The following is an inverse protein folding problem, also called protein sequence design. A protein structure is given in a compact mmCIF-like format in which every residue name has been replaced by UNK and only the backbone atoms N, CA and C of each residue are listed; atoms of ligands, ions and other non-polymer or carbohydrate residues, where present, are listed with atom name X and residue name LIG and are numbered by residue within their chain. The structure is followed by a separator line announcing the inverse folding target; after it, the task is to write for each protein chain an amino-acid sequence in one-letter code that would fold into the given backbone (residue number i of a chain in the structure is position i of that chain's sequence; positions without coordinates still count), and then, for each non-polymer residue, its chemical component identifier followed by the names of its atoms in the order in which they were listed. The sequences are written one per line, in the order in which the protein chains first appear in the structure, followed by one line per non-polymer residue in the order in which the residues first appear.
data_IF_044443420048
#
_entry.id   IF_044443420048
#
_cell.length_a   1.000
_cell.length_b   1.000
_cell.length_c   1.000
_cell.angle_alpha   90.00
_cell.angle_beta   90.00
_cell.angle_gamma   90.00
#
_symmetry.space_group_name_H-M   'P 1'
#
loop_
_entity.id
_entity.type
_entity.pdbx_description
1 polymer ?
#
# COMPACT_ATOMS: atom_id res chain seq x y z
N UNK A 1 8.82 20.64 -17.74
CA UNK A 1 9.42 19.68 -16.14
C UNK A 1 9.66 18.46 -16.52
N UNK A 2 10.33 17.85 -16.92
CA UNK A 2 10.40 16.28 -17.37
C UNK A 2 9.86 15.61 -15.46
N UNK A 3 10.32 16.18 -14.43
CA UNK A 3 10.41 15.08 -13.13
C UNK A 3 8.71 15.21 -12.71
N UNK A 4 8.08 16.32 -13.12
CA UNK A 4 6.45 16.31 -13.08
C UNK A 4 5.93 14.91 -13.55
N UNK A 5 5.90 15.07 -15.53
CA UNK A 5 5.79 14.06 -16.21
C UNK A 5 6.32 12.62 -15.45
N UNK A 6 7.57 12.62 -15.23
CA UNK A 6 7.86 10.53 -14.54
C UNK A 6 6.59 10.40 -13.47
N UNK A 7 6.85 11.39 -12.24
CA UNK A 7 5.96 11.13 -11.30
C UNK A 7 4.31 10.93 -11.46
N UNK A 8 3.42 11.63 -12.80
CA UNK A 8 2.27 11.27 -12.98
C UNK A 8 1.99 10.23 -13.75
N UNK A 9 3.21 9.31 -14.46
CA UNK A 9 3.31 8.39 -14.73
C UNK A 9 3.64 7.35 -13.66
N UNK A 10 4.40 7.14 -12.89
CA UNK A 10 4.43 6.55 -12.22
C UNK A 10 3.82 6.39 -11.11
N UNK A 11 2.51 7.34 -10.63
CA UNK A 11 1.45 7.26 -9.75
C UNK A 11 0.27 6.66 -10.47
N UNK A 12 0.05 6.97 -11.67
CA UNK A 12 -0.80 6.26 -12.77
C UNK A 12 -0.52 4.55 -12.83
N UNK A 13 0.33 4.66 -13.30
CA UNK A 13 0.83 2.62 -13.47
C UNK A 13 0.92 1.97 -12.22
N UNK A 14 0.87 2.72 -11.29
CA UNK A 14 0.84 2.20 -9.91
C UNK A 14 -0.30 1.58 -9.03
N UNK A 15 -1.45 2.74 -9.37
CA UNK A 15 -2.88 2.87 -9.55
C UNK A 15 -3.54 1.37 -9.97
N UNK A 16 -3.04 1.25 -11.34
CA UNK A 16 -3.92 0.43 -12.19
C UNK A 16 -3.38 -1.33 -11.53
N UNK A 17 -2.02 -1.12 -10.96
CA UNK A 17 -1.44 -2.49 -10.76
C UNK A 17 -2.59 -2.35 -9.44
N UNK A 18 -2.95 -1.68 -8.43
CA UNK A 18 -3.23 -1.92 -7.17
C UNK A 18 -4.88 -2.73 -7.11
N UNK A 19 -5.19 -1.27 -8.56
CA UNK A 19 -7.30 -1.81 -8.70
C UNK A 19 -6.97 -3.89 -9.81
N UNK A 20 -5.95 -3.84 -10.30
CA UNK A 20 -6.39 -5.14 -10.94
C UNK A 20 -5.98 -5.96 -9.96
N UNK A 21 -4.91 -5.89 -9.25
CA UNK A 21 -4.40 -7.16 -7.89
C UNK A 21 -5.75 -7.30 -6.59
N UNK A 22 -6.31 -5.55 -6.87
CA UNK A 22 -7.28 -5.65 -5.87
C UNK A 22 -6.73 -5.69 -4.48
N UNK A 23 -5.32 -4.81 -4.63
CA UNK A 23 -4.87 -4.70 -2.93
C UNK A 23 -6.22 -4.21 -1.78
N UNK A 24 -6.64 -4.60 -1.28
CA UNK A 24 -7.00 -4.31 0.65
C UNK A 24 -5.99 -4.74 1.64
N UNK A 25 -6.02 -3.09 2.43
CA UNK A 25 -5.42 -2.51 3.44
C UNK A 25 -6.49 -2.65 4.34
N UNK A 26 -6.68 -3.57 5.57
CA UNK A 26 -7.28 -3.65 6.50
C UNK A 26 -7.00 -2.46 7.37
N UNK A 27 -8.03 -2.39 8.48
CA UNK A 27 -8.46 -0.97 9.20
C UNK A 27 -6.79 -1.54 10.23
N UNK A 28 -6.39 -2.88 10.54
CA UNK A 28 -5.89 -3.59 11.43
C UNK A 28 -4.06 -3.14 11.03
N UNK A 29 -4.40 -3.24 9.56
CA UNK A 29 -2.55 -2.93 8.88
C UNK A 29 -2.74 -1.51 9.02
N UNK A 30 -3.34 -0.34 8.80
CA UNK A 30 -3.74 0.92 9.13
C UNK A 30 -3.05 1.34 10.62
N UNK A 31 -3.80 0.63 11.55
CA UNK A 31 -3.98 1.00 13.21
C UNK A 31 -2.07 0.40 13.38
N UNK A 32 -1.45 -0.63 12.52
CA UNK A 32 -0.30 -1.21 12.77
C UNK A 32 0.83 0.06 12.41
N UNK A 33 0.87 0.55 11.48
CA UNK A 33 1.40 1.59 10.41
C UNK A 33 1.09 3.05 11.35
N UNK A 34 -0.04 3.08 12.10
CA UNK A 34 0.04 4.28 12.76
C UNK A 34 0.61 4.32 13.89
N UNK A 35 0.71 3.01 14.53
CA UNK A 35 1.93 2.53 15.80
C UNK A 35 3.13 2.37 15.50
N UNK A 36 3.85 2.24 14.48
CA UNK A 36 4.77 2.23 13.83
C UNK A 36 5.48 3.75 13.66
N UNK A 37 4.58 4.38 12.86
CA UNK A 37 4.83 5.63 13.02
C UNK A 37 5.11 6.28 13.93
N UNK A 38 3.92 6.02 15.19
CA UNK A 38 4.02 6.84 16.70
C UNK A 38 5.08 6.38 17.46
N UNK A 39 5.67 4.90 17.38
CA UNK A 39 6.99 4.27 17.88
C UNK A 39 7.73 5.18 18.16
N UNK A 40 8.48 5.60 16.96
CA UNK A 40 9.55 6.59 16.71
C UNK A 40 9.43 8.06 17.66
N UNK A 41 7.66 8.50 18.04
CA UNK A 41 8.01 9.71 18.28
C UNK A 41 8.07 9.89 20.20
N UNK A 42 9.27 10.62 20.66
CA UNK A 42 9.70 10.88 22.35
C UNK A 42 8.61 11.76 22.44
N UNK A 43 7.81 12.79 21.65
CA UNK A 43 7.26 14.15 21.94
C UNK A 43 6.07 14.29 21.47
N UNK A 44 5.00 14.52 22.00
CA UNK A 44 3.43 14.90 21.05
C UNK A 44 3.35 14.00 20.61
N UNK A 45 3.23 12.71 21.47
CA UNK A 45 3.32 10.72 20.60
C UNK A 45 1.51 10.67 20.76
N UNK A 46 0.59 11.32 21.65
CA UNK A 46 -1.20 11.22 22.14
C UNK A 46 -1.37 12.48 20.73
N UNK A 47 -1.14 13.98 20.78
CA UNK A 47 -1.57 14.31 19.49
C UNK A 47 -1.29 14.03 17.94
N UNK A 48 -0.19 13.75 17.72
CA UNK A 48 0.47 12.57 16.52
C UNK A 48 -0.68 11.31 16.19
N UNK A 49 -1.00 10.87 17.53
CA UNK A 49 -1.71 9.65 17.26
C UNK A 49 -2.93 10.03 17.03
N UNK A 50 -3.81 11.29 17.62
CA UNK A 50 -5.03 11.69 17.60
C UNK A 50 -5.32 12.56 15.86
N UNK A 51 -3.90 12.83 15.71
CA UNK A 51 -4.19 13.55 14.04
C UNK A 51 -4.10 12.31 13.37
N UNK A 52 -3.16 11.15 13.33
CA UNK A 52 -2.98 9.80 12.45
C UNK A 52 -4.19 9.29 12.49
N UNK A 53 -5.27 9.00 13.74
CA UNK A 53 -6.64 8.31 13.66
C UNK A 53 -7.71 9.15 13.07
N UNK A 54 -7.08 10.49 12.34
CA UNK A 54 -8.52 11.11 11.48
C UNK A 54 -8.86 10.67 10.45
N UNK A 55 -10.26 10.36 10.03
CA UNK A 55 -10.56 10.05 8.78
C UNK A 55 -9.32 10.11 7.66
N UNK A 56 -9.26 11.33 7.67
CA UNK A 56 -8.56 12.13 6.24
C UNK A 56 -7.03 11.57 6.40
N UNK A 57 -6.23 11.06 7.41
CA UNK A 57 -4.73 10.55 7.53
C UNK A 57 -4.98 9.25 7.42
N UNK A 58 -5.75 8.36 7.87
CA UNK A 58 -6.24 7.14 7.91
C UNK A 58 -6.41 6.61 6.30
N UNK A 59 -7.06 7.49 5.64
CA UNK A 59 -6.91 7.15 4.09
C UNK A 59 -5.57 7.74 3.37
N UNK A 60 -5.30 8.73 3.72
CA UNK A 60 -3.96 9.05 3.52
C UNK A 60 -2.77 7.54 3.33
N UNK A 61 -2.97 7.08 4.89
CA UNK A 61 -2.00 6.08 4.68
C UNK A 61 -2.17 4.59 4.05
N UNK A 62 -4.10 4.26 4.07
CA UNK A 62 -4.23 3.42 3.07
C UNK A 62 -3.95 2.86 1.99
N UNK A 63 -3.61 4.60 1.13
CA UNK A 63 -3.23 4.80 0.11
C UNK A 63 -1.85 4.28 0.02
N UNK A 64 -0.48 5.21 0.79
CA UNK A 64 0.44 4.36 1.14
C UNK A 64 1.04 3.17 1.10
N UNK A 65 0.43 2.66 2.01
CA UNK A 65 0.12 0.65 2.18
C UNK A 65 -0.37 0.18 0.82
N UNK A 66 -1.24 0.45 0.24
CA UNK A 66 -1.87 0.10 -1.04
C UNK A 66 -0.37 0.04 -1.82
N UNK A 67 0.12 1.61 -2.23
CA UNK A 67 1.80 1.73 -3.08
C UNK A 67 2.63 0.94 -2.82
N UNK A 68 2.99 0.74 -1.60
CA UNK A 68 3.67 0.04 -0.95
C UNK A 68 3.80 -1.41 -1.47
N UNK A 69 2.83 -2.24 -0.81
CA UNK A 69 1.96 -3.32 -1.56
C UNK A 69 2.33 -3.79 -2.81
N UNK A 70 2.05 -2.83 -3.61
CA UNK A 70 1.95 -2.81 -5.16
C UNK A 70 4.06 -3.06 -5.55
N UNK A 71 4.39 -1.79 -4.93
CA UNK A 71 5.97 -2.27 -5.49
C UNK A 71 6.61 -3.30 -4.78
N UNK A 72 5.85 -3.89 -3.70
CA UNK A 72 6.55 -5.05 -3.14
C UNK A 72 6.26 -6.62 -3.84
N UNK A 73 4.76 -6.42 -4.80
CA UNK A 73 4.70 -7.23 -5.51
C UNK A 73 5.56 -7.27 -6.66
N UNK A 74 5.57 -5.80 -7.61
CA UNK A 74 6.27 -5.66 -8.65
C UNK A 74 8.15 -6.30 -8.26
N UNK A 75 8.08 -6.12 -7.17
CA UNK A 75 9.50 -6.51 -7.00
C UNK A 75 10.00 -7.88 -6.77
N UNK A 76 9.22 -8.87 -6.46
CA UNK A 76 8.67 -10.57 -6.11
C UNK A 76 8.94 -10.91 -7.44
N UNK A 77 7.69 -10.06 -8.25
CA UNK A 77 7.73 -10.70 -9.86
C UNK A 77 9.40 -10.11 -10.59
N UNK A 78 9.95 -9.29 -10.55
CA UNK A 78 10.88 -8.83 -10.92
C UNK A 78 12.22 -10.00 -10.48
N UNK A 79 12.09 -10.54 -9.22
CA UNK A 79 12.79 -11.01 -8.41
C UNK A 79 12.81 -12.61 -8.96
N UNK A 80 12.06 -12.85 -9.79
CA UNK A 80 11.39 -14.33 -10.16
C UNK A 80 10.99 -15.09 -8.63
N UNK A 81 10.39 -14.40 -8.16
CA UNK A 81 9.92 -15.45 -6.94
C UNK A 81 8.31 -15.79 -7.24
N UNK A 82 8.24 -16.18 -8.08
CA UNK A 82 6.66 -16.17 -8.92
C UNK A 82 6.15 -17.39 -8.04
N UNK A 83 5.66 -17.17 -6.58
CA UNK A 83 4.34 -17.62 -5.59
C UNK A 83 3.17 -17.63 -6.98
N UNK A 84 2.67 -18.30 -8.05
CA UNK A 84 1.79 -18.52 -8.78
C UNK A 84 0.58 -17.96 -8.10
N UNK A 85 0.11 -17.15 -8.62
CA UNK A 85 -1.08 -17.04 -9.04
C UNK A 85 -2.29 -17.81 -8.86
N UNK A 86 -3.78 -17.80 -8.84
CA UNK A 86 -4.26 -18.44 -8.27
C UNK A 86 -4.71 -20.02 -9.46
N UNK A 87 -4.74 -21.00 -8.45
CA UNK A 87 -5.29 -22.21 -9.04
C UNK A 87 -6.70 -22.44 -9.42
N UNK A 88 -6.93 -21.05 -10.16
CA UNK A 88 -8.50 -21.56 -11.12
C UNK A 88 -7.98 -22.55 -12.20
N UNK A 89 -8.25 -24.31 -11.42
CA UNK A 89 -8.74 -25.06 -12.39
C UNK A 89 -10.22 -25.23 -12.36
N UNK A 90 -10.70 -24.77 -13.40
CA UNK A 90 -11.79 -25.22 -13.65
C UNK A 90 -12.05 -26.00 -14.32
N UNK A 91 -13.03 -27.23 -13.73
CA UNK A 91 -13.78 -28.40 -14.68
C UNK A 91 -13.01 -29.04 -15.14
N UNK A 92 -12.88 -30.38 -14.75
CA UNK A 92 -13.28 -31.74 -15.41
C UNK A 92 -14.42 -32.57 -14.57
N UNK A 93 -15.85 -32.69 -15.01
CA UNK A 93 -16.43 -33.20 -14.28
C UNK A 93 -16.68 -34.22 -15.88
#
# INVERSE_FOLDING_TARGET
HPLAIKRVTQSLVLGRIAEEEKFEVSDAEISAEIENMTKSATENKDELNKFLNTPQARKSIEQVLITRKTIQRLVEIAKGSDKNVKTKKEEQK
#
